data_IF_590253681427
#
_entry.id   IF_590253681427
#
_cell.length_a   1.000
_cell.length_b   1.000
_cell.length_c   1.000
_cell.angle_alpha   90.00
_cell.angle_beta   90.00
_cell.angle_gamma   90.00
#
_symmetry.space_group_name_H-M   'P 1'
#
loop_
_entity.id
_entity.type
_entity.pdbx_description
1 polymer ?
#
# COMPACT_ATOMS: atom_id res chain seq x y z
N UNK A 1 8.96 -1.04 4.55
CA UNK A 1 7.64 -0.31 4.03
C UNK A 1 7.30 1.40 4.73
N UNK A 2 7.20 2.18 4.19
CA UNK A 2 6.58 3.29 4.93
C UNK A 2 5.26 3.62 4.67
N UNK A 3 4.19 3.66 6.06
CA UNK A 3 3.30 3.48 6.32
C UNK A 3 2.90 5.18 6.46
N UNK A 4 2.37 5.68 5.39
CA UNK A 4 1.79 7.07 5.30
C UNK A 4 0.43 7.59 5.50
N UNK A 5 -0.06 6.45 5.61
CA UNK A 5 -1.63 6.55 5.81
C UNK A 5 -2.18 6.77 7.35
N UNK A 6 -1.98 8.22 7.68
CA UNK A 6 -1.74 8.60 8.98
C UNK A 6 -3.47 8.48 10.22
N UNK A 7 -3.98 8.09 9.01
CA UNK A 7 -5.83 8.31 9.24
C UNK A 7 -6.04 6.93 9.60
N UNK A 8 -5.46 5.84 9.27
CA UNK A 8 -5.95 4.50 9.23
C UNK A 8 -4.86 3.50 8.81
N UNK A 9 -3.71 3.44 9.88
CA UNK A 9 -2.43 2.64 9.46
C UNK A 9 -2.49 1.20 9.95
N UNK A 10 -2.76 0.79 9.01
CA UNK A 10 -2.83 -0.91 8.63
C UNK A 10 -1.58 -1.79 9.20
N UNK A 11 -0.45 -0.85 8.46
CA UNK A 11 0.74 -2.02 8.64
C UNK A 11 1.28 -2.37 10.15
N UNK A 12 1.21 -1.81 10.73
CA UNK A 12 1.04 -2.09 12.43
C UNK A 12 0.65 -3.86 12.73
N UNK A 13 -0.48 -3.58 12.09
CA UNK A 13 -2.00 -4.78 12.25
C UNK A 13 -1.36 -6.02 11.43
N UNK A 14 -0.88 -5.67 9.91
CA UNK A 14 -1.00 -6.57 9.16
C UNK A 14 0.18 -7.61 9.07
N UNK A 15 1.39 -6.44 10.03
CA UNK A 15 2.68 -7.07 10.05
C UNK A 15 3.07 -7.91 11.35
N UNK A 16 1.79 -7.76 11.94
CA UNK A 16 1.57 -8.43 13.61
C UNK A 16 2.97 -8.09 14.60
N UNK A 17 2.96 -6.39 14.00
CA UNK A 17 4.15 -5.62 15.14
C UNK A 17 3.58 -4.81 16.14
N UNK A 18 4.23 -4.76 17.40
CA UNK A 18 3.89 -4.14 18.95
C UNK A 18 4.82 -3.44 18.92
N UNK A 19 4.06 -2.74 19.82
CA UNK A 19 5.03 -1.59 21.06
C UNK A 19 5.79 -0.68 20.25
N UNK A 20 6.31 0.26 20.46
CA UNK A 20 6.90 1.60 20.05
C UNK A 20 8.53 1.63 19.22
N UNK A 21 8.61 1.79 18.20
CA UNK A 21 10.14 2.31 18.21
C UNK A 21 10.79 2.86 19.08
N UNK A 22 12.35 2.61 19.14
CA UNK A 22 13.39 2.96 19.90
C UNK A 22 14.49 3.93 18.84
N UNK A 23 14.84 4.59 19.94
CA UNK A 23 15.41 6.13 19.27
C UNK A 23 16.80 5.53 19.51
N UNK A 24 17.80 6.13 18.54
CA UNK A 24 19.13 5.87 18.68
C UNK A 24 19.26 7.74 18.94
N UNK A 25 19.84 7.64 20.22
CA UNK A 25 20.64 9.25 20.50
C UNK A 25 19.50 10.39 20.69
N UNK A 26 18.63 9.88 21.34
CA UNK A 26 17.05 10.62 21.09
C UNK A 26 16.45 11.30 19.93
N UNK A 27 17.10 11.01 18.90
CA UNK A 27 16.89 11.80 17.44
C UNK A 27 16.38 10.90 16.06
N UNK A 28 16.89 9.44 15.80
CA UNK A 28 16.95 8.96 15.21
C UNK A 28 16.16 7.95 15.32
N UNK A 29 14.67 7.44 14.65
CA UNK A 29 13.89 6.31 15.12
C UNK A 29 14.55 4.77 14.45
N UNK A 30 15.02 3.33 15.26
CA UNK A 30 15.08 1.89 14.77
C UNK A 30 13.53 1.69 13.67
N UNK A 31 13.44 1.38 13.10
CA UNK A 31 12.48 0.65 12.21
C UNK A 31 11.80 -0.31 12.74
N UNK A 32 10.62 -0.48 13.10
CA UNK A 32 10.11 -1.77 13.35
C UNK A 32 9.94 -3.07 12.16
N UNK A 33 10.66 -4.29 12.73
CA UNK A 33 10.82 -5.44 11.85
C UNK A 33 9.92 -6.66 12.29
N UNK A 34 9.59 -7.05 10.96
CA UNK A 34 8.79 -8.47 11.15
C UNK A 34 8.79 -9.13 9.62
N UNK A 35 8.80 -10.22 9.26
CA UNK A 35 8.68 -11.07 8.84
C UNK A 35 9.60 -10.82 6.89
N UNK A 36 11.01 -10.25 7.99
CA UNK A 36 11.95 -9.78 7.21
C UNK A 36 12.20 -8.55 6.45
N UNK A 37 11.15 -7.49 6.84
CA UNK A 37 10.32 -6.23 6.36
C UNK A 37 10.70 -5.31 7.49
N UNK A 38 11.85 -4.07 7.28
CA UNK A 38 11.57 -3.07 7.90
C UNK A 38 10.23 -1.99 7.72
N UNK A 39 9.74 -1.70 8.82
CA UNK A 39 8.27 -1.30 8.71
C UNK A 39 8.34 0.13 9.54
N UNK A 40 8.45 1.40 9.20
CA UNK A 40 7.79 2.67 9.96
C UNK A 40 6.32 2.88 9.65
N UNK A 41 5.16 3.35 10.81
CA UNK A 41 4.26 3.56 10.50
C UNK A 41 3.80 4.71 11.88
N UNK A 42 2.96 5.45 11.36
CA UNK A 42 2.05 6.32 12.70
C UNK A 42 1.22 5.78 13.29
N UNK A 43 0.92 4.45 13.56
CA UNK A 43 0.33 3.40 14.23
C UNK A 43 0.95 2.84 15.65
N UNK A 44 2.94 3.42 15.03
CA UNK A 44 3.53 3.12 16.58
C UNK A 44 3.86 4.24 17.26
N UNK A 45 3.72 5.17 16.66
CA UNK A 45 3.67 6.60 17.80
C UNK A 45 2.87 6.99 18.32
N UNK A 46 1.42 6.20 17.53
CA UNK A 46 0.20 6.98 18.70
C UNK A 46 -0.70 5.73 19.32
N UNK A 47 -1.03 5.72 20.25
CA UNK A 47 -1.79 5.10 20.80
C UNK A 47 -2.98 4.73 20.62
N UNK A 48 -3.18 3.61 19.91
CA UNK A 48 -4.88 3.55 19.26
C UNK A 48 -5.80 4.16 19.97
N UNK A 49 -5.95 4.29 21.43
CA UNK A 49 -7.40 4.93 22.09
C UNK A 49 -7.63 6.77 22.36
N UNK A 50 -5.97 7.28 21.71
CA UNK A 50 -6.08 8.51 21.46
C UNK A 50 -6.17 9.12 21.03
N UNK A 51 -7.75 9.97 20.67
CA UNK A 51 -7.76 10.69 19.65
C UNK A 51 -7.66 12.05 19.23
N UNK A 52 -6.40 11.79 18.36
CA UNK A 52 -5.84 12.79 17.46
C UNK A 52 -6.23 13.51 16.53
N UNK A 53 -6.35 15.00 16.78
CA UNK A 53 -6.53 15.80 15.57
C UNK A 53 -5.14 16.26 14.92
N UNK A 54 -5.45 15.45 14.09
CA UNK A 54 -3.95 15.85 12.95
C UNK A 54 -4.69 16.39 12.00
N UNK A 55 -3.32 17.61 12.22
CA UNK A 55 -3.77 19.13 11.33
C UNK A 55 -2.47 19.03 10.90
N UNK A 56 -3.12 19.44 8.94
CA UNK A 56 -1.79 19.14 8.13
C UNK A 56 -0.29 19.45 8.30
N UNK A 57 0.23 20.49 8.61
CA UNK A 57 1.34 20.40 9.25
C UNK A 57 2.53 19.32 10.01
N UNK A 58 1.49 19.29 10.94
CA UNK A 58 1.44 17.67 11.90
C UNK A 58 2.14 16.26 10.75
N UNK A 59 0.87 16.19 9.93
CA UNK A 59 0.99 14.82 9.24
C UNK A 59 2.52 15.14 8.15
N UNK A 60 2.66 16.42 8.00
CA UNK A 60 3.91 16.74 7.07
C UNK A 60 5.47 16.67 7.84
N UNK A 61 5.24 16.90 8.83
CA UNK A 61 6.36 17.02 9.73
C UNK A 61 6.66 15.35 10.43
N UNK A 62 6.00 14.74 10.56
CA UNK A 62 5.81 13.27 10.90
C UNK A 62 6.44 12.36 9.84
N UNK A 63 5.66 12.34 8.62
CA UNK A 63 6.40 12.10 7.21
C UNK A 63 7.68 12.36 6.57
N UNK A 64 8.13 13.93 6.77
CA UNK A 64 9.05 13.89 6.66
C UNK A 64 10.32 13.45 7.54
N UNK A 65 10.06 13.38 9.06
CA UNK A 65 10.56 12.62 9.74
C UNK A 65 10.62 10.91 10.06
N UNK A 66 9.58 10.36 9.46
CA UNK A 66 10.01 8.53 8.95
C UNK A 66 10.98 8.27 7.93
N UNK A 67 11.02 9.67 7.01
CA UNK A 67 11.57 9.91 5.84
C UNK A 67 12.75 9.89 6.30
N UNK A 68 13.33 10.72 7.16
CA UNK A 68 14.99 11.21 7.22
C UNK A 68 15.34 10.86 8.78
N UNK A 69 14.87 10.79 9.55
CA UNK A 69 14.81 10.56 10.54
C UNK A 69 14.80 9.05 10.92
N UNK A 70 14.66 7.91 10.47
CA UNK A 70 14.82 6.69 10.88
C UNK A 70 16.04 5.71 9.58
N UNK A 71 16.20 5.07 10.54
CA UNK A 71 17.72 4.23 10.47
C UNK A 71 17.26 3.00 9.74
N UNK A 72 16.47 3.33 8.25
CA UNK A 72 16.46 2.22 7.27
C UNK A 72 17.33 1.64 6.84
N UNK A 73 18.55 1.83 6.87
CA UNK A 73 20.25 1.34 6.13
C UNK A 73 20.21 1.59 4.65
N UNK A 74 20.76 0.54 4.34
CA UNK A 74 20.65 -0.38 3.47
C UNK A 74 19.13 -0.76 2.77
N UNK A 75 18.31 -0.39 1.83
CA UNK A 75 17.85 -1.09 0.80
C UNK A 75 17.32 -0.94 -0.77
N UNK A 76 16.92 -1.83 -1.16
CA UNK A 76 16.68 -1.98 -2.57
C UNK A 76 15.74 -1.31 -3.27
N UNK A 77 14.69 -1.26 -1.98
CA UNK A 77 13.10 -0.73 -2.34
C UNK A 77 12.53 0.03 -0.86
N UNK A 78 11.58 1.34 -0.99
CA UNK A 78 11.41 1.52 -0.13
C UNK A 78 9.69 1.78 -0.82
N UNK A 79 8.99 0.80 -0.36
CA UNK A 79 6.95 1.02 -0.78
C UNK A 79 6.95 2.10 0.69
N UNK A 80 6.25 2.85 -0.39
CA UNK A 80 5.37 4.10 0.71
C UNK A 80 3.75 3.57 0.49
N UNK A 81 3.33 3.15 1.40
CA UNK A 81 1.63 3.15 1.77
C UNK A 81 1.58 4.59 1.91
N UNK A 82 0.34 5.20 0.88
CA UNK A 82 -0.25 6.29 0.19
C UNK A 82 -1.19 6.21 1.31
N UNK A 83 -1.84 7.21 1.99
CA UNK A 83 -3.20 7.42 1.87
C UNK A 83 -4.62 7.55 1.02
N UNK A 84 -5.65 7.37 0.66
CA UNK A 84 -6.57 7.06 -0.54
C UNK A 84 -6.82 8.80 -1.14
N UNK A 85 -7.13 8.62 -2.19
CA UNK A 85 -7.48 10.13 -2.84
C UNK A 85 -6.38 10.71 -3.63
N UNK A 86 -6.52 12.00 -3.37
CA UNK A 86 -5.38 12.93 -4.01
C UNK A 86 -5.39 14.26 -3.35
N UNK A 87 -5.27 13.96 -1.73
CA UNK A 87 -4.94 15.48 -0.97
C UNK A 87 -3.07 15.58 -0.76
N UNK A 88 -3.51 16.64 -0.22
CA UNK A 88 -1.76 17.39 -0.06
C UNK A 88 -0.79 16.13 0.59
N UNK A 89 -0.99 15.04 1.15
CA UNK A 89 -0.24 14.35 1.79
C UNK A 89 0.62 13.39 -0.05
N UNK A 90 -0.17 12.92 -0.59
CA UNK A 90 0.21 12.45 -1.86
C UNK A 90 1.33 13.62 -2.86
N UNK A 91 0.61 14.41 -2.71
CA UNK A 91 1.60 15.91 -3.40
C UNK A 91 2.51 16.06 -2.85
N UNK A 92 2.78 16.39 -1.35
CA UNK A 92 4.16 16.64 -0.47
C UNK A 92 5.00 15.57 -0.90
N UNK A 93 4.51 14.05 -0.77
CA UNK A 93 5.45 12.84 -0.74
C UNK A 93 5.91 12.78 -2.06
N UNK A 94 5.41 13.46 -3.32
CA UNK A 94 6.02 13.38 -4.70
C UNK A 94 6.66 14.16 -4.99
N UNK A 95 6.52 15.88 -3.50
CA UNK A 95 7.30 16.55 -4.20
C UNK A 95 8.71 16.26 -3.01
N UNK A 96 8.70 15.82 -2.06
CA UNK A 96 9.73 16.22 -1.37
C UNK A 96 10.66 14.95 -1.74
N UNK A 97 10.11 13.78 -1.89
CA UNK A 97 11.04 12.60 -2.52
C UNK A 97 10.96 12.41 -3.80
N UNK A 98 12.17 11.60 -4.35
CA UNK A 98 12.16 11.69 -5.70
C UNK A 98 11.28 9.83 -5.73
N UNK A 99 10.25 9.94 -5.79
CA UNK A 99 9.70 8.51 -6.01
C UNK A 99 10.02 8.07 -7.35
N UNK A 100 10.64 6.47 -7.17
CA UNK A 100 11.11 5.98 -8.56
C UNK A 100 9.75 5.96 -9.95
N UNK A 101 8.30 5.87 -8.79
CA UNK A 101 7.09 5.66 -9.65
C UNK A 101 6.32 5.41 -8.78
N UNK A 102 4.76 5.43 -9.20
CA UNK A 102 3.38 4.85 -8.38
C UNK A 102 2.92 3.60 -9.38
N UNK A 103 2.64 2.77 -8.15
CA UNK A 103 1.40 1.91 -8.63
C UNK A 103 0.04 2.30 -8.10
N UNK A 104 -0.69 2.35 -8.55
CA UNK A 104 -2.36 2.52 -8.63
C UNK A 104 -2.89 1.21 -8.07
N UNK A 105 -3.62 1.20 -6.80
CA UNK A 105 -4.85 0.11 -6.72
C UNK A 105 -6.05 0.64 -6.87
N UNK A 106 -6.89 -0.34 -7.50
CA UNK A 106 -8.16 -0.09 -7.47
C UNK A 106 -8.66 -1.04 -7.88
N UNK A 107 -10.22 -0.90 -7.50
CA UNK A 107 -11.60 -2.32 -7.59
C UNK A 107 -11.99 -1.81 -9.21
N UNK A 108 -12.74 -3.31 -9.90
CA UNK A 108 -13.38 -2.93 -10.96
C UNK A 108 -14.12 -1.74 -11.49
N UNK A 109 -15.41 -1.05 -10.33
CA UNK A 109 -16.11 -0.30 -10.94
C UNK A 109 -15.97 0.65 -10.76
N UNK A 110 -17.04 1.19 -11.92
CA UNK A 110 -16.54 2.48 -12.74
C UNK A 110 -16.20 3.67 -11.47
N UNK A 111 -17.14 3.98 -10.44
CA UNK A 111 -16.96 4.76 -9.21
C UNK A 111 -15.36 4.90 -8.40
N UNK A 112 -15.06 3.45 -8.46
CA UNK A 112 -13.36 3.45 -8.20
C UNK A 112 -12.29 3.78 -8.89
N UNK A 113 -12.25 3.75 -10.06
CA UNK A 113 -11.95 4.10 -11.16
C UNK A 113 -11.78 5.29 -11.35
N UNK A 114 -13.01 6.73 -10.92
CA UNK A 114 -12.74 7.72 -10.83
C UNK A 114 -12.01 7.90 -9.69
N UNK A 115 -11.50 7.79 -9.15
CA UNK A 115 -10.60 8.00 -8.22
C UNK A 115 -8.93 7.86 -8.61
N UNK A 116 -9.15 6.63 -8.82
CA UNK A 116 -7.94 5.75 -9.83
C UNK A 116 -7.35 7.03 -10.57
N UNK A 117 -8.51 7.59 -11.49
CA UNK A 117 -8.09 8.58 -12.50
C UNK A 117 -7.49 9.64 -12.18
N UNK A 118 -8.07 10.39 -10.87
CA UNK A 118 -7.66 11.68 -10.44
C UNK A 118 -6.10 11.23 -9.70
N UNK A 119 -5.93 10.26 -8.76
CA UNK A 119 -4.51 9.89 -8.49
C UNK A 119 -3.33 9.53 -9.57
N UNK A 120 -3.79 9.08 -10.49
CA UNK A 120 -3.16 9.33 -11.80
C UNK A 120 -2.49 10.24 -12.74
N UNK A 121 -3.97 11.33 -12.89
CA UNK A 121 -3.19 12.87 -13.30
C UNK A 121 -2.57 13.58 -12.40
N UNK A 122 -2.67 13.03 -11.18
CA UNK A 122 -1.77 13.98 -9.62
C UNK A 122 -0.52 13.16 -9.97
N UNK A 123 -0.22 11.99 -9.98
CA UNK A 123 1.48 11.89 -10.27
C UNK A 123 1.94 12.30 -11.52
N UNK A 124 0.96 11.91 -12.69
CA UNK A 124 1.44 12.90 -14.04
C UNK A 124 1.95 14.40 -13.95
N UNK A 125 0.75 15.03 -12.94
CA UNK A 125 1.26 16.53 -12.71
C UNK A 125 2.44 16.91 -11.76
N UNK A 126 3.33 16.26 -11.13
CA UNK A 126 4.35 16.25 -10.54
C UNK A 126 5.40 15.50 -10.46
N UNK A 127 5.56 14.99 -12.29
CA UNK A 127 6.09 13.94 -13.52
C UNK A 127 6.28 12.43 -12.23
N UNK A 128 6.00 11.92 -11.88
CA UNK A 128 6.20 10.81 -11.17
C UNK A 128 5.82 9.72 -11.92
N UNK A 129 6.93 8.60 -12.60
CA UNK A 129 6.24 7.63 -13.12
C UNK A 129 5.23 7.03 -12.71
N UNK A 130 4.48 6.11 -13.64
CA UNK A 130 3.27 4.99 -13.60
C UNK A 130 3.64 3.57 -13.78
N UNK A 131 4.03 2.93 -12.62
CA UNK A 131 4.52 1.85 -12.84
C UNK A 131 3.58 0.56 -13.23
N UNK A 132 2.43 0.95 -12.87
CA UNK A 132 1.02 0.20 -13.72
C UNK A 132 -0.17 0.08 -12.63
N UNK A 133 -0.85 -0.40 -12.52
CA UNK A 133 -2.56 -0.81 -12.30
C UNK A 133 -2.67 -1.99 -11.77
N UNK A 134 -2.68 -1.82 -10.31
CA UNK A 134 -3.25 -3.27 -9.99
C UNK A 134 -5.39 -3.57 -9.62
N UNK A 135 -6.16 -4.54 -10.29
CA UNK A 135 -7.17 -4.92 -9.60
C UNK A 135 -7.49 -5.66 -8.70
N UNK A 136 -7.56 -4.43 -7.76
CA UNK A 136 -8.05 -5.58 -6.20
C UNK A 136 -9.60 -5.95 -7.07
N UNK A 137 -9.90 -7.12 -5.57
CA UNK A 137 -11.33 -7.53 -5.42
C UNK A 137 -12.29 -7.52 -6.91
N UNK A 138 -10.86 -8.67 -7.82
CA UNK A 138 -11.49 -8.74 -9.09
C UNK A 138 -12.47 -9.42 -9.25
N UNK A 139 -12.31 -10.58 -8.54
CA UNK A 139 -13.45 -11.53 -8.76
C UNK A 139 -13.70 -12.54 -7.40
N UNK A 140 -14.56 -13.14 -7.06
CA UNK A 140 -14.68 -14.12 -6.25
C UNK A 140 -15.09 -15.72 -6.70
N UNK A 141 -14.17 -16.39 -6.03
CA UNK A 141 -14.49 -18.35 -6.24
C UNK A 141 -15.16 -18.77 -5.44
N UNK A 142 -16.34 -19.23 -5.47
CA UNK A 142 -17.37 -19.71 -4.52
C UNK A 142 -16.45 -21.03 -3.82
N UNK A 143 -16.61 -21.58 -2.59
CA UNK A 143 -15.67 -22.40 -2.01
C UNK A 143 -16.12 -23.70 -2.10
N UNK A 144 -17.25 -23.77 -2.29
CA UNK A 144 -18.58 -24.97 -2.16
C UNK A 144 -18.65 -25.54 -3.88
N UNK A 145 -18.59 -24.47 -4.73
CA UNK A 145 -18.93 -24.99 -5.88
C UNK A 145 -17.83 -24.36 -7.39
N UNK A 146 -16.95 -23.82 -7.01
CA UNK A 146 -16.08 -23.25 -7.64
C UNK A 146 -16.14 -22.34 -8.57
N UNK A 147 -17.51 -21.89 -8.24
CA UNK A 147 -18.16 -20.64 -9.71
C UNK A 147 -17.91 -19.52 -9.43
N UNK A 148 -17.04 -18.64 -10.34
CA UNK A 148 -16.91 -17.42 -10.54
C UNK A 148 -17.59 -16.16 -10.69
N UNK A 149 -17.92 -15.73 -9.70
CA UNK A 149 -18.47 -14.58 -9.37
C UNK A 149 -17.61 -12.51 -9.76
N UNK A 150 -18.22 -12.01 -10.46
CA UNK A 150 -17.30 -10.63 -10.23
C UNK A 150 -18.28 -9.91 -9.74
N UNK A 151 -18.21 -10.07 -8.55
CA UNK A 151 -19.57 -8.80 -7.52
C UNK A 151 -19.39 -7.61 -7.59
N UNK A 152 -18.43 -7.20 -7.97
CA UNK A 152 -18.10 -5.61 -8.39
C UNK A 152 -17.91 -5.30 -9.71
N UNK A 153 -18.08 -6.36 -10.77
CA UNK A 153 -17.30 -6.13 -12.08
C UNK A 153 -16.09 -7.01 -12.38
N UNK A 154 -15.65 -6.67 -13.43
CA UNK A 154 -14.58 -7.19 -13.87
C UNK A 154 -13.53 -6.45 -15.20
N UNK A 155 -12.40 -6.21 -15.31
CA UNK A 155 -11.70 -5.47 -15.93
C UNK A 155 -11.73 -4.09 -16.09
N UNK A 156 -12.14 -3.10 -14.88
CA UNK A 156 -12.46 -1.54 -15.16
C UNK A 156 -11.07 -1.74 -15.30
N UNK A 157 -9.93 -1.60 -14.08
CA UNK A 157 -8.89 -1.30 -14.39
C UNK A 157 -7.83 -1.29 -15.40
N UNK A 158 -7.79 -2.79 -15.92
CA UNK A 158 -7.36 -3.54 -16.88
C UNK A 158 -7.73 -2.32 -18.16
N UNK A 159 -8.72 -2.14 -18.71
CA UNK A 159 -9.13 -1.42 -19.50
C UNK A 159 -8.72 -0.06 -19.14
N UNK A 160 -8.98 0.55 -18.26
CA UNK A 160 -8.25 1.62 -18.00
C UNK A 160 -6.66 1.87 -17.97
N UNK A 161 -5.70 0.70 -17.69
CA UNK A 161 -4.54 0.50 -17.64
C UNK A 161 -4.40 0.68 -19.29
N UNK A 162 -4.83 -0.03 -20.03
CA UNK A 162 -5.10 0.00 -22.01
C UNK A 162 -4.92 1.35 -22.16
N UNK A 163 -6.41 1.96 -21.86
CA UNK A 163 -6.93 3.66 -22.16
C UNK A 163 -5.35 4.74 -21.89
N UNK A 164 -4.89 4.14 -20.76
CA UNK A 164 -4.07 4.93 -20.58
C UNK A 164 -2.08 4.97 -20.81
N UNK A 165 -2.10 3.89 -21.79
CA UNK A 165 -1.02 3.70 -22.09
C UNK A 165 -0.41 3.12 -21.18
N UNK A 166 -0.78 2.29 -19.86
CA UNK A 166 0.25 2.04 -18.57
C UNK A 166 0.36 0.56 -18.50
N UNK A 167 1.16 -0.35 -17.72
CA UNK A 167 1.17 -1.83 -17.50
C UNK A 167 -0.16 -1.99 -16.82
N UNK A 168 -0.71 -3.21 -17.03
CA UNK A 168 -1.66 -3.75 -16.12
C UNK A 168 -0.80 -4.81 -15.61
N UNK A 169 -0.58 -4.85 -13.95
CA UNK A 169 0.17 -5.28 -13.39
C UNK A 169 -0.25 -7.12 -12.98
N UNK A 170 -1.72 -6.74 -12.64
CA UNK A 170 -2.22 -8.10 -12.11
C UNK A 170 -3.64 -7.56 -11.87
N UNK A 171 -4.39 -9.13 -11.15
CA UNK A 171 -6.16 -8.89 -10.59
C UNK A 171 -5.64 -9.68 -9.21
N UNK A 172 -6.51 -9.24 -8.23
CA UNK A 172 -6.36 -10.22 -7.31
C UNK A 172 -7.95 -10.27 -6.68
N UNK A 173 -7.64 -11.68 -6.10
CA UNK A 173 -9.26 -11.95 -5.90
C UNK A 173 -10.09 -11.62 -4.75
N UNK A 174 -10.95 -11.43 -4.56
CA UNK A 174 -12.15 -11.46 -3.58
C UNK A 174 -11.71 -12.87 -2.56
N UNK A 175 -11.03 -13.00 -1.63
CA UNK A 175 -10.64 -14.49 -0.75
C UNK A 175 -10.28 -13.80 0.29
N UNK A 176 -11.50 -14.98 1.00
CA UNK A 176 -11.32 -14.83 2.64
C UNK A 176 -10.24 -14.98 3.15
N UNK A 177 -9.32 -16.67 2.80
CA UNK A 177 -7.74 -16.42 3.39
C UNK A 177 -7.09 -15.25 3.72
N UNK A 178 -6.61 -14.40 2.13
CA UNK A 178 -6.13 -13.13 2.17
C UNK A 178 -6.68 -12.26 3.66
N UNK A 179 -8.08 -12.15 3.46
CA UNK A 179 -8.54 -11.21 4.42
C UNK A 179 -8.26 -12.11 5.97
N UNK A 180 -8.63 -12.94 6.03
CA UNK A 180 -8.58 -13.54 7.46
C UNK A 180 -6.90 -13.39 7.69
N UNK A 181 -6.01 -13.86 7.16
CA UNK A 181 -4.41 -13.87 7.18
C UNK A 181 -3.64 -12.40 7.77
N UNK A 182 -5.04 -11.81 6.92
CA UNK A 182 -4.69 -10.52 7.16
C UNK A 182 -4.87 -9.64 8.00
N UNK A 183 -5.88 -9.75 8.26
CA UNK A 183 -6.46 -9.55 10.07
C UNK A 183 -5.70 -10.22 11.16
N UNK A 184 -5.29 -11.25 11.24
CA UNK A 184 -4.43 -11.62 11.81
C UNK A 184 -2.63 -11.87 12.05
N UNK A 185 -2.98 -10.94 11.16
CA UNK A 185 -1.44 -10.19 10.74
C UNK A 185 -0.54 -11.66 10.43
N UNK A 186 -0.59 -12.38 9.80
CA UNK A 186 0.43 -13.50 8.86
C UNK A 186 0.14 -13.45 7.74
N UNK A 187 0.60 -12.34 6.95
CA UNK A 187 -0.13 -12.25 5.43
C UNK A 187 0.13 -13.46 4.70
N UNK A 188 -0.88 -13.52 3.49
CA UNK A 188 -1.01 -14.69 2.85
C UNK A 188 0.31 -15.46 2.18
N UNK A 189 1.22 -14.64 2.15
CA UNK A 189 2.35 -14.63 0.90
C UNK A 189 3.41 -15.18 2.46
N UNK A 190 3.18 -15.34 3.43
CA UNK A 190 3.82 -15.65 4.64
C UNK A 190 3.75 -16.83 5.19
N UNK A 191 1.89 -17.02 5.36
CA UNK A 191 1.46 -17.92 5.75
C UNK A 191 0.87 -19.32 4.76
N UNK A 192 1.23 -18.99 3.60
CA UNK A 192 0.45 -19.74 2.33
C UNK A 192 1.91 -19.52 1.01
N UNK A 193 2.88 -19.36 1.45
CA UNK A 193 3.74 -18.84 0.51
C UNK A 193 3.84 -19.46 -1.23
N UNK A 194 3.36 -20.76 -1.05
CA UNK A 194 3.19 -21.70 -2.21
C UNK A 194 1.79 -21.61 -2.66
N UNK A 195 1.00 -20.92 -1.98
CA UNK A 195 -0.42 -20.72 -2.58
C UNK A 195 -0.53 -19.86 -3.54
N UNK A 196 -2.08 -20.21 -4.46
CA UNK A 196 -2.73 -19.62 -5.82
C UNK A 196 -2.21 -18.33 -5.27
N UNK A 197 -2.56 -17.23 -4.35
CA UNK A 197 -2.85 -16.30 -3.51
C UNK A 197 -1.11 -15.57 -4.16
N UNK A 198 -0.32 -16.66 -3.00
CA UNK A 198 0.88 -15.56 -2.90
C UNK A 198 1.68 -15.41 -4.19
N UNK A 199 1.17 -16.35 -5.12
CA UNK A 199 1.77 -16.62 -6.28
C UNK A 199 1.49 -14.94 -7.66
N UNK A 200 -0.03 -14.61 -7.14
CA UNK A 200 -0.19 -13.60 -7.73
C UNK A 200 0.06 -12.31 -7.10
N UNK A 201 0.37 -12.12 -5.97
CA UNK A 201 1.11 -10.98 -5.68
C UNK A 201 2.52 -11.15 -5.94
N UNK A 202 3.21 -12.50 -5.69
CA UNK A 202 4.73 -12.41 -6.47
C UNK A 202 4.84 -11.81 -7.81
N UNK A 203 3.71 -12.31 -8.30
CA UNK A 203 3.44 -12.03 -10.14
C UNK A 203 3.71 -10.40 -10.42
N UNK A 204 2.77 -10.23 -9.65
CA UNK A 204 2.46 -8.53 -9.66
C UNK A 204 3.74 -7.70 -9.19
N UNK A 205 4.29 -8.17 -7.74
CA UNK A 205 6.22 -7.19 -7.53
C UNK A 205 6.86 -7.35 -8.67
N UNK A 206 7.02 -8.93 -9.29
CA UNK A 206 8.25 -8.80 -10.19
C UNK A 206 7.95 -8.07 -11.32
N UNK A 207 6.44 -8.23 -12.03
CA UNK A 207 6.30 -7.00 -12.99
C UNK A 207 6.54 -5.36 -12.87
N UNK A 208 6.52 -5.10 -11.20
CA UNK A 208 7.08 -3.63 -10.97
C UNK A 208 8.05 -3.08 -10.34
N UNK A 209 8.99 -4.40 -10.73
CA UNK A 209 10.03 -4.41 -10.14
C UNK A 209 11.16 -4.32 -11.75
N UNK A 210 10.25 -5.06 -12.66
CA UNK A 210 11.11 -5.42 -14.22
C UNK A 210 10.84 -4.04 -14.96
#
# INVERSE_FOLDING_TARGET
VLDADIYGPSMPRLLNIHGRPQTVDGKILKPMENYGLKVMSMGFLVDEETPMIWRGPMVMSALTQMLREVEWGRLDVLVVDMPPGTGDAQLTMAQQVPLAGAVIVSTPQDLALIDARKGLNMFKKVDVPLLGIVENMSYFIAPDTGKRYDIFGHGGARREAERLGVTFLGEVPLEMGIRESSDAGTPVVVSKPDGPEAKIYRDIASKVWD
#
